data_IF_711150962281
#
_entry.id   IF_711150962281
#
_cell.length_a   1.000
_cell.length_b   1.000
_cell.length_c   1.000
_cell.angle_alpha   90.00
_cell.angle_beta   90.00
_cell.angle_gamma   90.00
#
_symmetry.space_group_name_H-M   'P 1'
#
loop_
_entity.id
_entity.type
_entity.pdbx_description
1 polymer ?
#
# COMPACT_ATOMS: atom_id res chain seq x y z
N UNK A 1 20.90 51.02 -46.81
CA UNK A 1 20.91 49.42 -46.19
C UNK A 1 20.41 49.29 -44.95
N UNK A 2 19.18 49.47 -45.31
CA UNK A 2 17.80 49.01 -43.85
C UNK A 2 17.94 47.95 -43.55
N UNK A 3 18.24 47.24 -42.17
CA UNK A 3 18.21 46.12 -41.15
C UNK A 3 16.76 46.02 -40.83
N UNK A 4 15.80 45.62 -41.17
CA UNK A 4 14.21 45.55 -40.62
C UNK A 4 14.38 44.63 -39.81
N UNK A 5 14.14 45.20 -38.23
CA UNK A 5 13.72 44.26 -37.03
C UNK A 5 12.50 43.91 -36.90
N UNK A 6 12.16 42.69 -37.14
CA UNK A 6 10.61 41.98 -36.96
C UNK A 6 10.63 41.74 -35.36
N UNK A 7 9.69 42.84 -35.08
CA UNK A 7 9.22 42.36 -33.88
C UNK A 7 8.08 41.59 -34.05
N UNK A 8 8.72 40.01 -32.95
CA UNK A 8 8.18 39.22 -32.64
C UNK A 8 6.40 39.72 -31.27
N UNK A 9 5.38 39.85 -32.22
CA UNK A 9 4.55 40.14 -31.84
C UNK A 9 3.61 39.14 -30.59
N UNK A 10 4.29 39.43 -29.05
CA UNK A 10 3.88 38.07 -28.26
C UNK A 10 2.55 38.21 -28.33
N UNK A 11 1.63 37.25 -28.36
CA UNK A 11 0.45 36.87 -28.51
C UNK A 11 0.19 37.18 -26.96
N UNK A 12 -1.48 38.29 -26.47
CA UNK A 12 -1.36 38.07 -25.01
C UNK A 12 -2.64 37.44 -24.57
N UNK A 13 -2.18 36.00 -24.62
CA UNK A 13 -3.26 35.23 -24.49
C UNK A 13 -3.20 34.33 -22.86
N UNK A 14 -2.47 34.80 -22.16
CA UNK A 14 -2.14 34.43 -21.10
C UNK A 14 -2.43 35.49 -19.69
N UNK A 15 -3.65 35.93 -19.58
CA UNK A 15 -3.97 36.59 -18.66
C UNK A 15 -4.50 35.80 -17.73
N UNK A 16 -3.79 34.94 -16.68
CA UNK A 16 -4.62 34.58 -15.89
C UNK A 16 -4.52 35.44 -14.52
N UNK A 17 -6.13 35.83 -15.14
CA UNK A 17 -7.33 36.71 -13.85
C UNK A 17 -6.73 36.17 -12.99
N UNK A 18 -6.21 36.62 -11.80
CA UNK A 18 -5.91 36.55 -10.07
C UNK A 18 -7.78 36.20 -9.88
N UNK A 19 -7.80 35.00 -9.31
CA UNK A 19 -9.23 34.79 -8.91
C UNK A 19 -9.44 35.92 -7.47
N UNK A 20 -10.48 36.55 -7.62
CA UNK A 20 -10.98 37.34 -6.45
C UNK A 20 -10.63 36.50 -5.01
N UNK A 21 -10.12 37.40 -4.12
CA UNK A 21 -10.14 36.79 -2.75
C UNK A 21 -10.89 36.57 -2.26
N UNK A 22 -12.26 36.41 -2.30
CA UNK A 22 -13.78 35.90 -2.07
C UNK A 22 -13.69 34.67 -2.53
N UNK A 23 -13.40 33.99 -3.70
CA UNK A 23 -13.31 32.92 -4.18
C UNK A 23 -12.33 31.40 -3.35
N UNK A 24 -11.27 32.09 -3.47
CA UNK A 24 -10.37 31.82 -2.89
C UNK A 24 -10.38 31.50 -1.21
N UNK A 25 -10.80 32.30 -0.55
CA UNK A 25 -11.76 32.15 1.00
C UNK A 25 -13.00 30.79 0.84
N UNK A 26 -13.48 30.77 0.15
CA UNK A 26 -14.76 29.82 0.24
C UNK A 26 -13.84 28.48 -0.48
N UNK A 27 -13.02 28.89 -0.93
CA UNK A 27 -12.75 27.13 -1.60
C UNK A 27 -11.42 26.73 -0.08
N UNK A 28 -11.24 27.88 0.62
CA UNK A 28 -10.50 27.02 1.92
C UNK A 28 -11.66 27.03 3.31
N UNK A 29 -12.31 27.47 3.17
CA UNK A 29 -13.60 26.87 4.46
C UNK A 29 -13.93 25.42 3.95
N UNK A 30 -14.45 24.98 2.32
CA UNK A 30 -14.63 23.67 2.32
C UNK A 30 -13.95 22.46 2.24
N UNK A 31 -12.46 23.03 2.16
CA UNK A 31 -11.46 21.82 2.29
C UNK A 31 -11.76 21.74 3.40
N UNK A 32 -11.00 22.59 4.54
CA UNK A 32 -11.55 22.46 6.27
C UNK A 32 -12.49 22.21 6.46
N UNK A 33 -13.88 21.61 5.66
CA UNK A 33 -14.87 21.53 6.83
C UNK A 33 -15.21 19.77 6.01
N UNK A 34 -14.42 19.50 4.72
CA UNK A 34 -14.21 18.21 4.29
C UNK A 34 -12.78 17.65 5.08
N UNK A 35 -11.92 18.08 5.38
CA UNK A 35 -11.09 17.50 6.41
C UNK A 35 -11.37 17.21 7.73
N UNK A 36 -11.85 18.30 8.59
CA UNK A 36 -13.09 18.03 9.36
C UNK A 36 -14.01 16.85 9.93
N UNK A 37 -14.95 16.59 8.75
CA UNK A 37 -16.08 15.76 8.42
C UNK A 37 -15.28 14.26 8.35
N UNK A 38 -14.10 14.24 7.72
CA UNK A 38 -13.40 13.00 7.36
C UNK A 38 -12.91 12.71 8.60
N UNK A 39 -12.23 13.62 9.13
CA UNK A 39 -11.45 13.27 10.75
C UNK A 39 -12.68 12.88 11.89
N UNK A 40 -13.78 13.33 11.59
CA UNK A 40 -14.56 13.23 12.64
C UNK A 40 -15.24 11.60 11.90
N UNK A 41 -15.88 11.28 11.18
CA UNK A 41 -16.84 10.34 10.16
C UNK A 41 -15.30 8.92 10.32
N UNK A 42 -14.15 9.23 10.61
CA UNK A 42 -12.96 8.31 10.43
C UNK A 42 -12.63 7.91 12.33
N UNK A 43 -13.23 9.01 12.99
CA UNK A 43 -12.50 9.03 14.19
C UNK A 43 -14.14 7.94 15.21
N UNK A 44 -15.16 8.46 14.80
CA UNK A 44 -16.01 7.83 15.05
C UNK A 44 -16.82 6.47 14.62
N UNK A 45 -16.05 5.95 13.33
CA UNK A 45 -16.45 4.66 12.93
C UNK A 45 -15.49 3.94 13.26
N UNK A 46 -14.44 4.46 13.94
CA UNK A 46 -13.27 3.41 14.35
C UNK A 46 -13.55 3.40 16.06
N UNK A 47 -14.10 4.37 16.77
CA UNK A 47 -15.01 4.27 18.36
C UNK A 47 -15.74 3.20 18.04
N UNK A 48 -16.89 3.18 16.87
CA UNK A 48 -18.01 1.80 17.18
C UNK A 48 -17.09 0.38 16.54
N UNK A 49 -16.26 0.21 15.78
CA UNK A 49 -15.65 -0.51 14.97
C UNK A 49 -15.01 -1.72 16.60
N UNK A 50 -14.04 -0.50 16.80
CA UNK A 50 -12.95 -1.01 18.05
C UNK A 50 -13.73 -2.26 19.13
N UNK A 51 -14.76 -1.54 20.28
CA UNK A 51 -15.19 -2.88 20.60
C UNK A 51 -15.99 -3.90 19.77
N UNK A 52 -16.50 -3.25 18.52
CA UNK A 52 -17.23 -4.48 17.93
C UNK A 52 -16.30 -5.97 17.95
N UNK A 53 -14.92 -5.53 16.91
CA UNK A 53 -13.80 -6.41 16.62
C UNK A 53 -13.47 -6.75 17.88
N UNK A 54 -13.14 -5.90 19.45
CA UNK A 54 -12.89 -6.89 20.09
C UNK A 54 -13.62 -8.05 20.41
N UNK A 55 -15.16 -7.87 20.45
CA UNK A 55 -15.87 -9.08 21.00
C UNK A 55 -15.50 -10.48 19.75
N UNK A 56 -15.90 -9.93 18.54
CA UNK A 56 -15.68 -11.07 17.46
C UNK A 56 -14.02 -11.57 17.41
N UNK A 57 -12.92 -10.88 17.86
CA UNK A 57 -11.59 -11.57 18.11
C UNK A 57 -11.88 -12.62 18.96
N UNK A 58 -12.68 -12.28 20.13
CA UNK A 58 -12.88 -12.95 21.49
C UNK A 58 -13.61 -14.75 21.00
N UNK A 59 -14.34 -14.50 19.66
CA UNK A 59 -15.15 -15.44 19.45
C UNK A 59 -14.36 -16.30 18.54
N UNK A 60 -14.68 -17.70 18.03
CA UNK A 60 -14.08 -18.75 16.98
C UNK A 60 -14.73 -18.31 15.96
N UNK A 61 -14.05 -18.09 14.75
CA UNK A 61 -14.62 -18.19 13.45
C UNK A 61 -14.03 -16.67 12.78
N UNK A 62 -14.48 -16.99 11.24
CA UNK A 62 -14.25 -16.13 10.26
C UNK A 62 -14.50 -14.57 10.48
N UNK A 63 -16.02 -14.00 11.39
CA UNK A 63 -16.16 -12.67 11.55
C UNK A 63 -15.23 -12.26 11.78
N UNK A 64 -14.10 -11.95 12.99
CA UNK A 64 -13.24 -11.45 12.92
C UNK A 64 -12.00 -10.92 11.95
N UNK A 65 -12.10 -11.33 10.60
CA UNK A 65 -11.40 -11.09 9.57
C UNK A 65 -12.58 -10.70 8.73
N UNK A 66 -13.66 -10.90 8.18
CA UNK A 66 -14.47 -9.91 7.53
C UNK A 66 -14.99 -9.12 7.77
N UNK A 67 -15.07 -8.65 9.56
CA UNK A 67 -14.95 -7.10 9.84
C UNK A 67 -14.39 -6.14 9.73
N UNK A 68 -12.75 -6.65 9.63
CA UNK A 68 -11.87 -6.23 9.79
C UNK A 68 -11.61 -5.37 8.35
N UNK A 69 -12.19 -6.39 7.48
CA UNK A 69 -12.23 -6.33 5.92
C UNK A 69 -13.07 -5.19 5.90
N UNK A 70 -14.47 -5.51 6.60
CA UNK A 70 -15.72 -4.10 6.12
C UNK A 70 -14.84 -2.95 6.82
N UNK A 71 -14.03 -2.71 8.00
CA UNK A 71 -13.71 -1.71 8.48
C UNK A 71 -12.02 -1.01 7.84
N UNK A 72 -11.49 -1.66 7.10
CA UNK A 72 -10.56 -1.23 6.16
C UNK A 72 -11.23 -0.34 4.57
N UNK A 73 -12.22 -1.39 4.37
CA UNK A 73 -12.72 -0.71 2.91
C UNK A 73 -14.15 0.46 3.15
N UNK A 74 -14.47 0.29 4.47
CA UNK A 74 -15.21 1.98 5.14
C UNK A 74 -14.10 2.89 5.35
N UNK A 75 -13.02 2.59 5.86
CA UNK A 75 -11.84 3.57 6.24
C UNK A 75 -11.63 4.30 4.50
N UNK A 76 -11.19 3.45 3.50
CA UNK A 76 -10.98 3.76 2.73
C UNK A 76 -11.78 4.85 1.85
N UNK A 77 -12.87 4.48 2.12
CA UNK A 77 -14.40 5.28 1.75
C UNK A 77 -14.56 6.95 2.04
N UNK A 78 -14.67 6.66 3.66
CA UNK A 78 -14.26 7.66 4.61
C UNK A 78 -13.29 8.85 3.96
N UNK A 79 -12.01 8.60 4.20
CA UNK A 79 -10.84 9.43 3.40
C UNK A 79 -10.87 9.67 2.36
N UNK A 80 -12.36 8.80 0.92
CA UNK A 80 -11.96 9.21 -0.37
C UNK A 80 -11.44 8.48 -1.15
N UNK A 81 -11.04 7.41 -0.84
CA UNK A 81 -9.53 6.24 -1.58
C UNK A 81 -10.52 5.26 -2.14
N UNK A 82 -10.11 5.17 -3.28
CA UNK A 82 -11.22 4.20 -4.27
C UNK A 82 -10.09 3.27 -4.64
N UNK A 83 -10.37 1.48 -4.30
CA UNK A 83 -9.44 0.79 -4.89
C UNK A 83 -9.78 -0.08 -5.46
N UNK A 84 -9.30 0.25 -6.87
CA UNK A 84 -8.83 -0.36 -8.23
C UNK A 84 -8.50 -2.16 -7.84
N UNK A 85 -9.06 -2.86 -7.88
CA UNK A 85 -8.80 -4.49 -7.69
C UNK A 85 -8.77 -4.99 -9.18
N UNK A 86 -7.37 -5.82 -9.59
CA UNK A 86 -6.83 -6.47 -10.39
C UNK A 86 -6.28 -7.83 -10.17
N UNK A 87 -7.15 -8.97 -10.93
CA UNK A 87 -6.74 -10.20 -10.35
C UNK A 87 -7.46 -10.67 -9.45
N UNK A 88 -6.97 -11.88 -8.79
CA UNK A 88 -7.72 -12.83 -7.98
C UNK A 88 -6.74 -12.77 -7.00
N UNK A 89 -7.17 -13.36 -5.50
CA UNK A 89 -6.19 -13.56 -4.47
C UNK A 89 -5.99 -15.01 -4.95
N UNK A 90 -5.34 -15.71 -4.32
CA UNK A 90 -4.71 -16.68 -4.61
C UNK A 90 -5.58 -17.98 -3.97
N UNK A 91 -5.74 -19.06 -4.40
CA UNK A 91 -6.42 -20.31 -3.45
C UNK A 91 -5.59 -21.13 -3.68
N UNK A 92 -5.03 -22.11 -2.39
CA UNK A 92 -3.89 -23.33 -2.40
C UNK A 92 -3.82 -23.65 -1.59
N UNK A 93 -4.38 -25.18 -2.03
CA UNK A 93 -5.64 -26.00 -0.75
C UNK A 93 -3.69 -26.64 0.08
N UNK A 94 -4.38 -26.72 1.43
CA UNK A 94 -3.33 -26.97 2.33
C UNK A 94 -1.79 -26.56 2.52
N UNK A 95 -1.60 -25.01 1.61
CA UNK A 95 -0.82 -24.36 1.86
C UNK A 95 -1.28 -22.61 1.86
N UNK A 96 -0.62 -22.18 3.12
CA UNK A 96 -1.13 -20.60 3.29
C UNK A 96 -0.51 -19.81 2.07
N UNK A 97 -1.04 -18.77 1.96
CA UNK A 97 -0.45 -17.06 0.79
C UNK A 97 0.11 -16.21 1.88
N UNK A 98 1.26 -15.79 1.32
CA UNK A 98 2.23 -14.76 1.52
C UNK A 98 2.11 -13.63 0.17
N UNK A 99 1.33 -12.78 0.56
CA UNK A 99 0.67 -11.04 -0.43
C UNK A 99 2.36 -10.63 0.20
N UNK A 100 2.93 -10.62 -1.24
CA UNK A 100 4.45 -9.98 -1.03
C UNK A 100 3.88 -8.23 -2.25
N UNK A 101 4.48 -7.34 -1.04
CA UNK A 101 3.66 -6.14 -1.91
C UNK A 101 4.92 -5.49 -1.78
N UNK A 102 4.82 -4.42 -2.84
CA UNK A 102 5.52 -2.99 -2.38
C UNK A 102 5.14 -2.28 -1.50
N UNK A 103 5.72 -0.68 -0.74
CA UNK A 103 5.03 -0.05 0.30
C UNK A 103 5.85 1.04 0.08
N UNK A 104 5.02 1.87 -0.24
CA UNK A 104 4.58 3.52 -0.35
C UNK A 104 4.28 4.27 0.44
N UNK A 105 2.91 4.13 1.28
CA UNK A 105 2.43 4.65 1.54
C UNK A 105 1.47 3.87 3.13
N UNK A 106 1.41 4.66 4.51
CA UNK A 106 0.69 3.97 5.06
C UNK A 106 -0.54 3.81 4.86
N UNK A 107 -1.44 4.43 3.80
CA UNK A 107 -2.58 4.36 2.91
C UNK A 107 -2.33 2.34 2.43
N UNK A 108 -1.17 2.18 2.34
CA UNK A 108 -1.18 0.43 1.62
C UNK A 108 -1.89 -0.72 2.42
N UNK A 109 -2.16 -0.48 4.22
CA UNK A 109 -2.45 -1.15 5.10
C UNK A 109 -4.01 -0.81 5.00
N UNK A 110 -4.80 0.20 5.05
CA UNK A 110 -6.13 -0.02 4.53
C UNK A 110 -6.82 -0.74 3.05
N UNK A 111 -5.72 0.03 2.35
CA UNK A 111 -6.13 -0.80 0.77
C UNK A 111 -5.85 -2.15 0.72
N UNK A 112 -4.98 -2.84 1.40
CA UNK A 112 -4.28 -3.68 1.02
C UNK A 112 -5.82 -5.01 2.22
N UNK A 113 -5.72 -4.18 3.15
CA UNK A 113 -6.40 -5.15 4.72
C UNK A 113 -7.86 -4.69 4.17
N UNK A 114 -8.33 -4.17 3.16
CA UNK A 114 -9.77 -4.27 2.86
C UNK A 114 -10.19 -5.18 1.55
N UNK A 115 -9.08 -5.56 1.06
CA UNK A 115 -9.16 -6.64 -0.26
C UNK A 115 -8.55 -7.66 0.08
N UNK A 116 -7.66 -7.99 0.91
CA UNK A 116 -7.23 -9.42 0.97
C UNK A 116 -7.63 -9.43 2.70
N UNK A 117 -7.68 -10.98 2.67
CA UNK A 117 -7.79 -11.89 3.71
C UNK A 117 -6.67 -11.98 4.70
N UNK A 118 -5.72 -11.31 5.13
CA UNK A 118 -4.45 -11.63 5.47
C UNK A 118 -4.21 -10.83 6.87
N UNK A 119 -3.48 -11.19 7.44
CA UNK A 119 -2.56 -10.92 8.35
C UNK A 119 -1.49 -9.71 8.03
N UNK A 120 -0.97 -8.55 8.32
CA UNK A 120 0.04 -7.69 7.98
C UNK A 120 1.60 -8.13 9.10
N UNK A 121 2.72 -7.87 8.51
CA UNK A 121 3.56 -7.95 9.63
C UNK A 121 4.05 -6.72 9.91
N UNK A 122 4.13 -6.13 10.92
CA UNK A 122 4.25 -4.72 11.40
C UNK A 122 5.60 -4.85 11.70
N UNK A 123 6.38 -3.11 12.07
CA UNK A 123 7.08 -3.50 12.94
C UNK A 123 7.09 -2.83 14.25
N UNK A 124 7.83 -3.36 14.98
CA UNK A 124 7.40 -2.94 16.88
C UNK A 124 7.01 -1.41 17.17
N UNK A 125 8.27 -0.47 16.64
CA UNK A 125 7.83 0.71 16.77
C UNK A 125 6.45 1.50 16.62
N UNK A 126 5.83 0.39 15.51
CA UNK A 126 4.87 0.98 15.22
C UNK A 126 3.31 1.10 15.96
N UNK A 127 4.11 0.08 16.83
CA UNK A 127 3.08 -0.27 18.49
C UNK A 127 3.29 0.18 19.02
N UNK A 128 4.34 1.24 19.26
CA UNK A 128 4.16 2.36 20.39
C UNK A 128 2.94 3.54 20.50
N UNK A 129 2.37 3.68 19.15
CA UNK A 129 1.39 4.44 19.68
C UNK A 129 0.19 3.60 19.99
N UNK A 130 -0.48 3.87 20.96
CA UNK A 130 -1.06 3.19 21.65
C UNK A 130 -2.44 3.32 21.22
N UNK A 131 -3.18 4.13 20.24
CA UNK A 131 -4.73 4.04 19.19
C UNK A 131 -3.76 3.31 18.00
N UNK A 132 -2.81 3.46 17.11
CA UNK A 132 -2.29 2.41 16.38
C UNK A 132 -1.94 0.91 16.86
N UNK A 133 -1.48 0.63 18.06
CA UNK A 133 -1.15 -0.79 18.53
C UNK A 133 -2.28 -1.41 18.35
N UNK A 134 -4.08 -0.58 19.07
CA UNK A 134 -5.08 -1.44 19.23
C UNK A 134 -5.44 -2.01 17.93
N UNK A 135 -5.60 -0.66 16.69
CA UNK A 135 -6.05 -0.87 15.86
C UNK A 135 -5.25 -1.95 15.13
N UNK A 136 -4.28 -2.01 14.68
CA UNK A 136 -3.25 -3.12 14.10
C UNK A 136 -3.35 -4.63 15.17
N UNK A 137 -3.86 -4.50 16.16
CA UNK A 137 -4.00 -5.41 17.16
C UNK A 137 -5.16 -6.30 16.84
N UNK A 138 -6.58 -5.73 16.56
CA UNK A 138 -7.32 -5.68 16.39
C UNK A 138 -7.55 -6.31 14.70
N UNK A 139 -6.66 -5.83 13.73
CA UNK A 139 -6.50 -5.94 12.44
C UNK A 139 -5.69 -7.24 12.57
N UNK A 140 -5.72 -7.95 13.49
CA UNK A 140 -4.54 -9.30 13.61
C UNK A 140 -2.89 -8.39 12.89
N UNK A 141 -2.29 -7.41 13.36
CA UNK A 141 -1.25 -7.48 13.12
C UNK A 141 0.00 -7.94 13.72
N UNK A 142 1.02 -8.69 13.39
CA UNK A 142 1.60 -9.36 14.11
C UNK A 142 2.60 -7.96 14.54
N UNK A 143 3.96 -7.62 15.46
CA UNK A 143 4.96 -6.85 15.64
C UNK A 143 6.09 -7.62 15.61
N UNK A 144 6.88 -7.10 14.71
CA UNK A 144 8.04 -7.53 14.73
C UNK A 144 9.32 -6.92 15.00
N UNK A 145 10.65 -7.20 16.47
CA UNK A 145 10.96 -6.45 16.68
C UNK A 145 12.67 -6.22 15.74
N UNK A 146 12.85 -5.11 15.46
CA UNK A 146 14.42 -4.39 14.67
C UNK A 146 15.36 -5.07 15.36
N UNK A 147 16.01 -5.53 16.31
CA UNK A 147 16.91 -5.89 17.23
C UNK A 147 17.68 -6.84 15.89
N UNK A 148 19.14 -6.23 15.97
CA UNK A 148 19.76 -7.50 14.68
C UNK A 148 20.14 -9.19 15.37
N UNK A 149 19.88 -9.10 16.81
CA UNK A 149 19.88 -10.47 17.09
C UNK A 149 18.85 -11.09 17.44
N UNK A 150 17.70 -10.54 16.60
CA UNK A 150 16.10 -11.52 16.77
C UNK A 150 15.90 -11.60 15.49
N UNK A 151 16.50 -11.78 14.36
CA UNK A 151 16.34 -11.93 12.81
C UNK A 151 15.43 -13.58 12.93
N UNK A 152 15.65 -14.32 13.96
CA UNK A 152 15.46 -15.71 13.70
C UNK A 152 14.16 -15.21 14.51
N UNK A 153 13.52 -14.92 15.75
CA UNK A 153 12.40 -14.35 16.45
C UNK A 153 11.34 -13.82 15.27
N UNK A 154 11.69 -13.22 14.73
CA UNK A 154 11.12 -12.06 13.47
C UNK A 154 10.36 -13.49 12.45
N UNK A 155 11.48 -14.17 11.98
CA UNK A 155 10.79 -15.61 10.99
C UNK A 155 10.06 -16.33 11.83
N UNK A 156 10.30 -16.69 13.36
CA UNK A 156 9.83 -17.72 13.75
C UNK A 156 7.97 -16.93 14.09
N UNK A 157 7.74 -15.67 14.47
CA UNK A 157 6.83 -15.23 14.96
C UNK A 157 6.01 -15.01 13.58
N UNK A 158 5.96 -15.20 12.33
CA UNK A 158 5.77 -15.39 11.15
C UNK A 158 5.46 -16.48 10.67
N UNK A 159 6.41 -18.03 10.77
CA UNK A 159 6.08 -18.83 11.03
C UNK A 159 4.92 -19.80 11.96
N UNK A 160 4.46 -19.34 13.10
CA UNK A 160 4.12 -19.24 13.96
C UNK A 160 2.15 -19.11 13.29
N UNK A 161 2.34 -17.97 12.82
CA UNK A 161 0.80 -17.33 12.44
C UNK A 161 0.72 -17.89 10.98
N UNK A 162 1.71 -18.40 10.39
CA UNK A 162 1.22 -19.27 9.24
C UNK A 162 0.50 -21.13 9.59
N UNK A 163 1.48 -21.18 10.42
CA UNK A 163 0.74 -22.10 11.40
C UNK A 163 -0.38 -22.56 11.95
N UNK A 164 -1.17 -21.37 12.55
CA UNK A 164 -1.87 -20.66 12.99
C UNK A 164 -3.46 -21.33 11.96
N UNK A 165 -2.96 -20.76 10.45
CA UNK A 165 -3.87 -20.57 9.66
C UNK A 165 -4.56 -19.49 8.71
N UNK A 166 -3.02 -18.56 9.48
CA UNK A 166 -3.57 -16.66 8.83
C UNK A 166 -2.30 -17.15 7.53
N UNK A 167 -3.24 -16.28 6.61
CA UNK A 167 -2.44 -15.71 4.97
C UNK A 167 -1.75 -14.37 5.78
N UNK A 168 -0.50 -13.97 5.11
CA UNK A 168 0.15 -12.72 5.33
C UNK A 168 0.04 -12.11 4.43
N UNK A 169 0.61 -10.67 4.76
CA UNK A 169 0.86 -9.35 4.11
C UNK A 169 2.01 -9.12 4.29
N UNK A 170 3.30 -9.14 3.43
CA UNK A 170 5.06 -8.85 3.36
C UNK A 170 5.10 -7.65 2.72
N UNK A 171 6.19 -6.74 3.19
CA UNK A 171 6.83 -5.67 2.57
C UNK A 171 7.90 -5.89 2.89
N UNK A 172 8.61 -6.32 1.35
CA UNK A 172 10.43 -6.80 1.54
C UNK A 172 11.12 -5.49 1.35
N UNK A 173 10.55 -4.93 0.88
CA UNK A 173 11.61 -3.30 0.80
C UNK A 173 11.89 -2.66 2.26
N UNK A 174 10.92 -3.39 3.30
CA UNK A 174 11.72 -3.23 4.97
C UNK A 174 11.10 -1.52 5.08
N UNK A 175 10.71 -0.60 4.10
CA UNK A 175 10.52 0.68 4.35
C UNK A 175 9.87 1.50 3.38
N UNK A 176 8.99 2.21 3.93
CA UNK A 176 7.96 3.08 2.79
C UNK A 176 9.39 3.68 1.62
N UNK A 177 9.10 3.66 0.08
CA UNK A 177 9.27 5.06 -0.34
C UNK A 177 8.99 6.03 -0.85
N UNK A 178 9.04 6.88 -1.52
CA UNK A 178 8.44 7.88 -2.37
C UNK A 178 7.18 8.09 -3.47
N UNK A 179 6.96 6.63 -3.24
CA UNK A 179 6.04 6.58 -4.47
C UNK A 179 6.75 6.76 -5.80
N UNK A 180 7.70 7.27 -6.31
CA UNK A 180 8.63 6.77 -7.35
C UNK A 180 9.01 5.67 -8.14
N UNK A 181 9.51 4.99 -7.08
CA UNK A 181 9.80 3.38 -7.98
C UNK A 181 10.04 2.61 -6.85
N UNK A 182 9.77 1.33 -6.95
CA UNK A 182 9.61 -0.08 -6.08
C UNK A 182 11.46 -0.06 -5.75
N UNK A 183 11.65 0.00 -4.23
CA UNK A 183 12.25 -0.82 -3.83
C UNK A 183 13.25 -1.81 -3.85
N UNK A 184 14.09 -2.08 -3.86
CA UNK A 184 14.51 -3.83 -4.26
C UNK A 184 13.82 -4.78 -2.97
N UNK A 185 13.89 -5.48 -3.07
CA UNK A 185 13.68 -6.63 -2.11
C UNK A 185 14.32 -7.45 -1.22
N UNK A 186 14.51 -7.26 -0.19
CA UNK A 186 15.28 -8.01 1.04
C UNK A 186 15.42 -9.52 1.05
N UNK A 187 16.30 -10.00 0.66
CA UNK A 187 16.12 -11.30 -0.05
C UNK A 187 15.69 -12.15 1.87
N UNK A 188 16.09 -11.59 2.60
CA UNK A 188 16.17 -11.93 4.16
C UNK A 188 15.03 -12.16 4.91
N UNK A 189 13.69 -11.36 4.06
CA UNK A 189 12.20 -11.47 4.28
C UNK A 189 12.48 -13.02 3.57
N UNK A 190 12.47 -13.68 2.58
CA UNK A 190 12.45 -15.01 2.48
C UNK A 190 12.73 -16.13 2.92
N UNK A 191 13.36 -16.17 3.87
CA UNK A 191 13.49 -17.12 4.60
C UNK A 191 12.64 -17.88 5.14
N UNK A 192 11.43 -17.28 4.86
CA UNK A 192 10.11 -17.98 5.37
C UNK A 192 9.91 -18.38 4.24
N UNK A 193 10.44 -18.74 2.98
CA UNK A 193 10.10 -19.63 1.53
C UNK A 193 11.34 -20.86 2.27
N UNK A 194 12.22 -21.25 2.99
CA UNK A 194 12.80 -22.19 3.12
C UNK A 194 12.34 -23.35 4.44
N UNK A 195 12.40 -24.24 3.95
CA UNK A 195 11.59 -25.46 4.69
C UNK A 195 10.94 -26.47 3.61
N UNK A 196 10.08 -27.53 4.24
CA UNK A 196 9.85 -28.27 3.40
C UNK A 196 8.19 -28.38 2.76
N UNK A 197 7.11 -27.32 3.48
CA UNK A 197 6.24 -26.75 2.93
C UNK A 197 6.07 -25.26 3.16
N UNK A 198 6.89 -24.36 2.43
CA UNK A 198 7.47 -23.15 2.22
C UNK A 198 5.45 -22.57 2.01
N UNK A 199 5.05 -21.35 2.33
CA UNK A 199 3.92 -20.73 1.81
C UNK A 199 4.05 -20.75 0.26
N UNK A 200 2.69 -20.44 -0.60
CA UNK A 200 2.90 -19.79 -1.52
C UNK A 200 3.07 -18.18 -1.43
N UNK A 201 3.90 -17.62 -2.73
CA UNK A 201 4.05 -16.76 -2.23
C UNK A 201 3.30 -15.69 -3.55
N UNK A 202 2.24 -14.54 -2.99
CA UNK A 202 1.41 -13.97 -4.56
C UNK A 202 1.91 -12.18 -4.21
N UNK A 203 2.92 -12.20 -5.45
CA UNK A 203 3.04 -11.19 -5.98
C UNK A 203 2.00 -9.47 -5.52
N UNK A 204 1.96 -8.49 -5.42
CA UNK A 204 0.82 -7.57 -5.80
C UNK A 204 1.68 -6.59 -5.47
N UNK A 205 0.99 -5.64 -7.08
CA UNK A 205 1.66 -4.28 -7.05
C UNK A 205 0.47 -3.12 -6.64
N UNK A 206 0.80 -2.42 -5.43
CA UNK A 206 -0.02 -1.36 -5.49
C UNK A 206 0.09 0.00 -5.65
N UNK A 207 -0.25 0.92 -6.45
CA UNK A 207 0.14 2.43 -6.63
C UNK A 207 -0.96 3.02 -6.74
N UNK A 208 -0.50 4.60 -6.02
CA UNK A 208 -1.87 5.35 -6.20
C UNK A 208 -1.78 6.24 -7.28
N UNK A 209 -2.56 6.34 -8.44
CA UNK A 209 -2.29 6.26 -9.66
C UNK A 209 -3.03 7.09 -10.36
N UNK A 210 -4.27 8.01 -9.17
CA UNK A 210 -5.20 9.40 -9.93
C UNK A 210 -5.48 9.90 -8.23
N UNK A 211 -5.32 11.14 -8.78
CA UNK A 211 -5.56 12.21 -7.32
C UNK A 211 -6.57 13.47 -8.39
N UNK A 212 -8.10 13.70 -7.58
CA UNK A 212 -9.04 14.28 -8.04
C UNK A 212 -9.76 14.19 -9.66
N UNK A 213 -9.77 12.87 -9.98
CA UNK A 213 -10.07 12.33 -11.02
C UNK A 213 -9.33 11.95 -11.95
N UNK A 214 -8.04 13.24 -12.12
CA UNK A 214 -6.83 13.25 -13.19
C UNK A 214 -5.70 11.85 -12.79
N UNK A 215 -4.85 11.36 -13.63
CA UNK A 215 -3.56 10.47 -13.48
C UNK A 215 -2.65 11.45 -12.29
N UNK A 216 -2.34 10.74 -11.39
CA UNK A 216 -1.09 11.12 -10.46
C UNK A 216 0.13 11.86 -11.29
N UNK A 217 0.44 12.44 -11.72
CA UNK A 217 1.85 12.80 -12.02
C UNK A 217 2.78 12.99 -11.00
N UNK A 218 4.41 12.74 -11.96
CA UNK A 218 5.52 12.52 -11.25
C UNK A 218 5.35 13.48 -9.77
N UNK A 219 5.20 14.79 -10.03
CA UNK A 219 4.76 15.74 -8.94
C UNK A 219 4.50 15.67 -7.90
N UNK A 220 2.78 14.96 -7.81
CA UNK A 220 2.11 14.51 -6.67
C UNK A 220 2.19 13.55 -6.20
N UNK A 221 2.77 12.30 -6.67
CA UNK A 221 3.27 10.99 -6.40
C UNK A 221 3.86 11.56 -4.99
N UNK A 222 4.64 12.67 -4.40
CA UNK A 222 4.94 12.48 -3.35
C UNK A 222 4.18 13.18 -2.31
N UNK A 223 2.90 13.41 -2.63
CA UNK A 223 1.88 13.90 -1.95
C UNK A 223 0.93 12.69 -1.73
N UNK A 224 1.14 11.42 -2.11
CA UNK A 224 0.46 10.47 -1.75
C UNK A 224 1.28 9.24 -1.38
N UNK A 225 2.24 9.31 -1.25
CA UNK A 225 3.41 8.92 -0.38
C UNK A 225 3.91 9.24 0.78
N UNK A 226 4.39 8.67 1.84
CA UNK A 226 4.72 8.80 3.27
C UNK A 226 5.83 7.81 3.56
N UNK A 227 6.99 8.55 3.37
CA UNK A 227 8.40 7.93 3.83
C UNK A 227 9.07 8.69 4.44
N UNK A 228 10.18 8.39 4.76
CA UNK A 228 10.90 9.29 6.08
C UNK A 228 10.69 9.14 7.12
N UNK A 229 10.74 10.76 7.57
CA UNK A 229 10.68 11.18 9.21
C UNK A 229 8.64 11.84 8.73
N UNK A 230 8.32 11.48 8.02
CA UNK A 230 7.08 11.96 7.48
C UNK A 230 5.81 11.82 8.86
N UNK A 231 5.43 12.52 9.46
CA UNK A 231 4.07 12.22 10.56
C UNK A 231 2.98 12.32 9.84
N UNK A 232 2.28 10.97 10.58
CA UNK A 232 1.28 10.85 9.91
C UNK A 232 -0.06 11.84 9.76
N UNK A 233 -0.24 12.87 10.87
CA UNK A 233 -1.11 13.49 10.54
C UNK A 233 -1.34 14.99 9.76
N UNK A 234 -0.05 15.24 10.12
CA UNK A 234 0.09 16.32 8.56
C UNK A 234 -0.42 15.83 6.98
N UNK A 235 0.37 14.83 6.81
CA UNK A 235 -0.03 13.89 5.63
C UNK A 235 -1.63 13.35 5.62
N UNK A 236 -2.16 13.21 6.75
CA UNK A 236 -3.72 12.81 6.30
C UNK A 236 -4.36 13.87 6.07
N UNK A 237 -3.92 15.28 6.80
CA UNK A 237 -4.39 16.70 6.79
C UNK A 237 -4.56 16.53 5.08
N UNK A 238 -2.89 16.66 4.78
CA UNK A 238 -2.60 16.87 3.09
C UNK A 238 -4.29 16.09 2.84
N UNK A 239 -4.17 14.92 2.13
CA UNK A 239 -4.98 13.94 1.54
C UNK A 239 -6.30 14.00 1.92
N UNK A 240 -6.19 14.56 3.14
CA UNK A 240 -7.85 14.75 3.37
C UNK A 240 -8.59 15.71 2.66
N UNK A 241 -7.66 16.86 1.72
CA UNK A 241 -8.16 17.81 1.40
C UNK A 241 -8.87 17.74 -0.01
N UNK A 242 -7.93 16.69 -0.77
CA UNK A 242 -8.58 15.86 -1.28
C UNK A 242 -10.13 14.95 -2.18
N UNK A 243 -10.65 15.91 -3.41
CA UNK A 243 -11.68 14.80 -3.40
C UNK A 243 -11.78 13.66 -3.60
N UNK A 244 -10.69 13.46 -4.33
CA UNK A 244 -10.75 11.59 -4.65
C UNK A 244 -9.54 11.11 -4.89
N UNK A 245 -8.86 10.01 -4.44
CA UNK A 245 -7.71 9.00 -4.48
C UNK A 245 -8.39 7.92 -5.46
N UNK A 246 -7.31 7.82 -5.85
CA UNK A 246 -7.50 5.98 -6.38
C UNK A 246 -6.08 5.32 -6.01
N UNK A 247 -6.41 4.05 -5.46
CA UNK A 247 -5.54 2.81 -6.07
C UNK A 247 -5.62 1.98 -6.50
N UNK A 248 -4.65 1.75 -7.16
CA UNK A 248 -4.53 0.09 -8.30
C UNK A 248 -3.70 -0.90 -7.52
N UNK A 249 -4.86 -1.84 -7.51
CA UNK A 249 -3.38 -3.41 -6.60
C UNK A 249 -3.89 -3.97 -7.80
N UNK A 250 -2.58 -4.65 -8.49
CA UNK A 250 -2.71 -5.85 -8.99
C UNK A 250 -2.30 -6.86 -8.33
N UNK A 251 -2.89 -8.16 -8.46
CA UNK A 251 -2.72 -9.59 -7.79
C UNK A 251 -1.82 -10.53 -8.91
N UNK A 252 -0.86 -10.59 -8.94
CA UNK A 252 -0.01 -11.68 -10.03
C UNK A 252 -0.41 -13.06 -9.68
N UNK A 253 0.30 -13.56 -10.50
CA UNK A 253 0.20 -15.26 -10.62
C UNK A 253 1.15 -15.60 -9.33
N UNK A 254 0.46 -16.73 -8.42
CA UNK A 254 0.88 -17.21 -7.52
C UNK A 254 2.31 -18.02 -7.64
N UNK A 255 3.29 -17.68 -6.95
CA UNK A 255 4.79 -18.42 -7.26
C UNK A 255 4.96 -19.21 -6.18
N UNK A 256 5.45 -20.38 -6.67
CA UNK A 256 5.81 -21.57 -5.91
C UNK A 256 7.43 -21.74 -5.71
N UNK A 257 7.95 -21.06 -3.95
CA UNK A 257 9.22 -20.95 -3.83
C UNK A 257 10.29 -21.86 -3.83
N UNK A 258 9.45 -23.10 -4.14
CA UNK A 258 10.38 -24.69 -4.61
C UNK A 258 10.95 -24.07 -5.72
N UNK A 259 10.48 -23.77 -6.92
CA UNK A 259 10.54 -23.49 -8.14
C UNK A 259 11.53 -22.99 -8.31
N UNK A 260 12.44 -22.25 -6.94
CA UNK A 260 13.25 -21.33 -6.98
C UNK A 260 14.82 -22.05 -6.49
N UNK A 261 16.10 -21.76 -7.16
CA UNK A 261 17.28 -22.82 -6.60
C UNK A 261 17.57 -21.95 -5.13
N UNK A 262 17.44 -20.40 -5.02
CA UNK A 262 17.58 -19.20 -3.94
C UNK A 262 16.61 -18.19 -3.45
N UNK A 263 16.70 -18.29 -1.74
CA UNK A 263 15.94 -17.14 -2.03
C UNK A 263 16.13 -15.69 -2.56
N UNK A 264 17.34 -15.09 -2.77
CA UNK A 264 18.02 -14.52 -3.63
C UNK A 264 17.48 -14.16 -4.95
N UNK A 265 17.13 -14.80 -5.65
CA UNK A 265 16.87 -14.87 -7.12
C UNK A 265 15.01 -15.09 -6.60
N UNK A 266 14.62 -15.62 -6.36
CA UNK A 266 12.96 -15.44 -5.45
C UNK A 266 12.55 -13.69 -5.02
N UNK A 267 13.77 -13.51 -4.49
CA UNK A 267 13.66 -12.06 -4.21
C UNK A 267 13.74 -11.15 -5.48
N UNK A 268 14.33 -10.90 -6.38
CA UNK A 268 14.39 -10.83 -7.09
C UNK A 268 13.81 -10.22 -7.97
N UNK A 269 13.04 -12.00 -8.70
CA UNK A 269 12.15 -12.62 -9.38
C UNK A 269 10.61 -11.58 -9.22
N UNK A 270 10.49 -11.95 -7.72
CA UNK A 270 9.13 -10.98 -7.41
C UNK A 270 9.42 -9.63 -6.95
N UNK A 271 10.39 -8.94 -7.14
CA UNK A 271 10.68 -7.41 -7.45
C UNK A 271 10.74 -7.30 -8.80
N UNK A 272 10.83 -8.25 -9.83
CA UNK A 272 10.62 -7.73 -10.88
C UNK A 272 9.71 -7.36 -11.26
N UNK A 273 8.39 -8.41 -11.35
CA UNK A 273 7.30 -8.74 -11.53
C UNK A 273 6.39 -7.35 -10.76
N UNK A 274 6.54 -6.77 -9.30
CA UNK A 274 5.81 -5.64 -9.27
C UNK A 274 6.78 -4.50 -9.71
N UNK A 275 7.74 -4.03 -9.81
CA UNK A 275 8.38 -3.22 -10.09
C UNK A 275 7.82 -2.67 -11.75
N UNK A 276 7.67 -4.02 -12.91
CA UNK A 276 7.32 -3.63 -13.76
C UNK A 276 5.81 -3.31 -13.84
N UNK A 277 5.13 -4.14 -13.11
CA UNK A 277 3.45 -3.20 -13.15
C UNK A 277 3.35 -2.19 -12.35
N UNK A 278 4.14 -2.31 -11.34
CA UNK A 278 3.80 -0.53 -11.25
C UNK A 278 4.66 0.54 -11.94
N UNK A 279 5.55 0.04 -12.62
CA UNK A 279 5.86 1.18 -13.26
C UNK A 279 4.65 1.30 -14.79
N UNK A 280 3.85 0.29 -15.29
CA UNK A 280 2.90 0.40 -15.84
C UNK A 280 1.70 1.45 -15.50
N UNK A 281 1.49 1.14 -14.23
CA UNK A 281 0.66 1.53 -13.72
C UNK A 281 0.60 3.20 -13.36
N UNK A 282 2.07 3.42 -13.42
CA UNK A 282 2.12 4.79 -13.13
C UNK A 282 2.62 5.92 -13.95
N UNK A 283 2.71 4.73 -15.79
CA UNK A 283 2.25 6.01 -16.73
C UNK A 283 0.61 5.82 -17.22
N UNK A 284 0.22 5.74 -16.34
CA UNK A 284 -1.42 5.33 -16.37
C UNK A 284 -2.01 4.20 -17.76
N UNK A 285 -1.29 2.93 -17.66
CA UNK A 285 -1.26 2.02 -18.38
C UNK A 285 -1.99 0.97 -17.52
N UNK A 286 -2.90 0.51 -18.27
CA UNK A 286 -3.68 -1.07 -17.30
C UNK A 286 -3.14 -2.10 -17.42
N UNK A 287 -2.13 -2.25 -16.10
CA UNK A 287 -1.54 -3.16 -15.80
C UNK A 287 -2.32 -4.81 -15.68
N UNK A 288 -1.72 -5.50 -16.14
CA UNK A 288 -2.77 -6.81 -15.99
C UNK A 288 -1.61 -8.01 -14.87
N UNK A 289 -2.16 -8.70 -14.51
CA UNK A 289 -1.77 -9.51 -13.92
C UNK A 289 -0.87 -10.28 -14.59
N UNK A 290 0.57 -10.31 -13.99
CA UNK A 290 1.78 -11.13 -15.04
C UNK A 290 2.02 -12.58 -14.52
N UNK A 291 2.14 -13.68 -15.21
CA UNK A 291 2.17 -15.14 -14.94
C UNK A 291 3.18 -15.04 -13.77
N UNK A 292 3.63 -16.19 -13.54
CA UNK A 292 4.83 -16.45 -12.57
C UNK A 292 6.14 -16.87 -13.18
N UNK A 293 6.92 -16.07 -12.73
CA UNK A 293 8.55 -16.10 -13.04
C UNK A 293 9.11 -17.30 -13.68
N UNK A 294 10.22 -17.26 -14.74
CA UNK A 294 10.64 -18.90 -14.85
C UNK A 294 11.64 -18.34 -13.54
N UNK A 295 11.83 -19.83 -13.43
CA UNK A 295 13.34 -19.69 -12.21
C UNK A 295 15.06 -19.43 -13.27
N UNK A 296 14.67 -19.52 -14.53
CA UNK A 296 15.71 -19.22 -15.04
C UNK A 296 16.30 -18.03 -15.35
N UNK A 297 17.81 -18.25 -14.90
CA UNK A 297 18.47 -17.30 -14.49
C UNK A 297 18.82 -15.99 -15.88
N UNK A 298 18.04 -14.53 -15.44
CA UNK A 298 18.40 -13.75 -16.25
C UNK A 298 19.46 -13.32 -17.08
N UNK A 299 19.53 -13.78 -18.64
CA UNK A 299 20.38 -13.50 -19.24
C UNK A 299 21.87 -12.30 -18.93
N UNK A 300 22.64 -12.51 -18.61
CA UNK A 300 23.68 -11.22 -18.23
C UNK A 300 23.75 -9.99 -19.29
N UNK A 301 23.26 -8.78 -18.51
CA UNK A 301 22.49 -7.71 -19.84
C UNK A 301 24.16 -6.76 -19.81
#
# INVERSE_FOLDING_TARGET
>A
MELAAKSFLLTPWLRVTPRPPFMARRSHIRRWLMVAFRGLAISLWTFIAVPVQAVLVAIPGRGRVAFARFYWRTFCRLIGLRVRLVGQPAEVVGRRIVFVSNHSSWLDIPVLGGELEACFIAKAEVGAWPVIRTIARLGRTEFVSRRKSRTGLENQAIRERLQAGDDLILFPEGTTSDGARVLPFRSSFFAIAEGAAPPILQPVSVVYDRLDGLPALRSTRPLLAWYGDMEIGPHFWRLAQHHGLRASVVLHAPVDPLSFPDRKLLARSLWQMVAQSAAELRQNRNAQPLPAPSAEKPAPA
#
